data_IF_564741572703
#
_entry.id   IF_564741572703
#
_cell.length_a   1.000
_cell.length_b   1.000
_cell.length_c   1.000
_cell.angle_alpha   90.00
_cell.angle_beta   90.00
_cell.angle_gamma   90.00
#
_symmetry.space_group_name_H-M   'P 1'
#
loop_
_entity.id
_entity.type
_entity.pdbx_description
1 polymer ?
#
# COMPACT_ATOMS: atom_id res chain seq x y z
N UNK A 1 -22.48 -17.00 27.63
CA UNK A 1 -21.94 -17.90 26.55
C UNK A 1 -20.52 -17.79 26.65
N UNK A 2 -20.42 -19.50 26.98
CA UNK A 2 -19.19 -19.87 26.87
C UNK A 2 -17.91 -19.58 25.49
N UNK A 3 -16.87 -19.97 25.79
CA UNK A 3 -15.80 -20.91 26.18
C UNK A 3 -14.78 -20.24 26.73
N UNK A 4 -14.32 -21.11 27.54
CA UNK A 4 -12.93 -21.01 28.82
C UNK A 4 -11.36 -21.74 28.36
N UNK A 5 -10.36 -20.78 28.86
CA UNK A 5 -9.25 -21.54 28.69
C UNK A 5 -8.57 -22.03 30.15
N UNK A 6 -8.63 -22.54 30.34
CA UNK A 6 -8.08 -23.57 31.64
C UNK A 6 -6.72 -23.66 31.64
N UNK A 7 -5.68 -23.23 32.76
CA UNK A 7 -4.33 -23.39 33.06
C UNK A 7 -3.32 -24.79 32.23
N UNK A 8 -1.80 -25.00 32.16
CA UNK A 8 -1.08 -25.26 33.41
C UNK A 8 0.22 -25.33 33.08
N UNK A 9 1.09 -25.21 34.10
CA UNK A 9 2.19 -24.35 33.99
C UNK A 9 3.93 -25.45 33.94
N UNK A 10 5.16 -24.71 33.72
CA UNK A 10 6.23 -24.91 33.89
C UNK A 10 7.32 -25.79 33.28
N UNK A 11 8.37 -25.69 33.26
CA UNK A 11 9.79 -26.03 32.30
C UNK A 11 9.73 -27.05 31.08
N UNK A 12 11.07 -26.59 30.40
CA UNK A 12 11.71 -26.88 29.73
C UNK A 12 12.07 -26.29 27.77
N UNK A 13 13.23 -25.83 27.57
CA UNK A 13 13.34 -25.10 26.49
C UNK A 13 12.65 -25.77 25.41
N UNK A 14 12.60 -25.63 24.64
CA UNK A 14 12.20 -26.11 23.14
C UNK A 14 12.92 -24.31 21.81
N UNK A 15 13.79 -25.08 21.61
CA UNK A 15 14.42 -23.60 20.53
C UNK A 15 13.82 -23.54 19.17
N UNK A 16 13.03 -22.39 19.38
CA UNK A 16 12.92 -21.61 18.02
C UNK A 16 13.71 -20.66 17.06
N UNK A 17 14.27 -21.14 15.84
CA UNK A 17 15.15 -20.25 15.55
C UNK A 17 14.30 -18.98 14.97
N UNK A 18 14.31 -17.87 15.75
CA UNK A 18 13.65 -16.85 15.49
C UNK A 18 14.78 -15.46 14.90
N UNK A 19 14.42 -15.41 13.53
CA UNK A 19 15.18 -14.05 12.79
C UNK A 19 15.24 -13.12 14.39
N UNK A 20 16.54 -12.51 13.94
CA UNK A 20 16.94 -11.52 15.09
C UNK A 20 15.67 -9.98 14.81
N UNK A 21 14.24 -9.82 15.26
CA UNK A 21 13.76 -8.85 15.52
C UNK A 21 14.21 -8.67 17.25
N UNK A 22 15.14 -7.39 17.02
CA UNK A 22 15.75 -6.88 17.90
C UNK A 22 14.09 -5.76 18.45
N UNK A 23 13.57 -6.09 19.45
CA UNK A 23 12.68 -5.25 20.45
C UNK A 23 13.28 -4.50 20.73
N UNK A 24 13.67 -3.15 20.07
CA UNK A 24 13.93 -1.78 20.70
C UNK A 24 12.98 -1.21 21.39
N UNK A 25 13.87 -1.18 23.08
CA UNK A 25 13.39 -0.79 23.81
C UNK A 25 13.27 0.99 23.67
N UNK A 26 12.16 1.76 23.42
CA UNK A 26 12.17 2.97 22.79
C UNK A 26 12.64 3.47 24.45
N UNK A 27 13.40 3.76 24.80
CA UNK A 27 13.80 5.00 26.11
C UNK A 27 12.94 6.23 25.72
N UNK A 28 12.25 7.08 26.59
CA UNK A 28 12.01 8.39 26.25
C UNK A 28 12.93 9.13 27.31
N UNK A 29 14.11 10.38 26.62
CA UNK A 29 14.66 11.01 27.38
C UNK A 29 13.68 11.99 28.39
N UNK A 30 13.99 12.10 28.92
CA UNK A 30 13.41 13.80 29.67
C UNK A 30 14.86 14.92 30.18
N UNK A 31 15.83 14.36 30.18
CA UNK A 31 16.61 15.28 30.52
C UNK A 31 17.47 15.15 29.78
N UNK A 32 18.76 15.92 29.73
CA UNK A 32 20.20 16.08 29.66
C UNK A 32 21.14 14.90 29.89
N UNK A 33 20.59 14.83 31.56
CA UNK A 33 21.78 14.17 32.24
C UNK A 33 21.55 12.79 32.26
N UNK A 34 19.69 12.00 32.16
CA UNK A 34 19.49 11.22 31.83
C UNK A 34 19.77 10.42 30.51
N UNK A 35 20.26 11.01 29.05
CA UNK A 35 20.61 11.18 28.25
C UNK A 35 21.87 10.91 28.15
N UNK A 36 23.17 11.55 29.05
CA UNK A 36 24.45 11.37 28.73
C UNK A 36 24.65 10.29 30.10
N UNK A 37 23.83 9.73 30.98
CA UNK A 37 23.91 8.18 31.61
C UNK A 37 24.13 7.00 30.60
N UNK A 38 22.84 7.48 29.70
CA UNK A 38 22.54 6.83 28.75
C UNK A 38 23.26 5.81 28.24
N UNK A 39 24.42 7.50 27.95
CA UNK A 39 25.06 7.03 26.35
C UNK A 39 26.70 6.99 26.96
N UNK A 40 26.62 7.21 28.27
CA UNK A 40 27.87 7.64 28.70
C UNK A 40 28.92 8.58 28.01
N UNK A 41 28.27 9.70 27.86
CA UNK A 41 28.70 10.81 27.46
C UNK A 41 29.15 11.38 29.03
N UNK A 42 30.45 12.15 28.78
CA UNK A 42 31.39 12.81 29.46
C UNK A 42 31.12 13.98 29.55
N UNK A 43 30.65 14.80 28.41
CA UNK A 43 30.81 16.23 28.57
C UNK A 43 29.40 16.85 27.65
N UNK A 44 28.96 17.78 28.19
CA UNK A 44 27.38 18.23 27.10
C UNK A 44 28.25 18.72 25.63
N UNK A 45 29.57 19.05 25.57
CA UNK A 45 30.21 19.60 23.97
C UNK A 45 30.08 18.27 23.24
N UNK A 46 30.32 17.07 24.09
CA UNK A 46 30.57 15.87 23.10
C UNK A 46 29.38 15.27 22.57
N UNK A 47 28.27 15.56 22.66
CA UNK A 47 26.90 15.43 22.69
C UNK A 47 26.46 15.29 21.22
N UNK A 48 26.42 14.33 20.93
CA UNK A 48 25.84 14.33 18.60
C UNK A 48 24.44 14.97 18.86
N UNK A 49 24.00 16.14 18.60
CA UNK A 49 22.93 16.61 18.89
C UNK A 49 21.78 16.37 17.53
N UNK A 50 22.64 16.36 16.50
CA UNK A 50 21.96 15.67 15.11
C UNK A 50 21.26 14.53 15.33
N UNK A 51 22.67 13.36 15.92
CA UNK A 51 22.25 12.00 16.25
C UNK A 51 20.50 11.98 16.59
N UNK A 52 21.05 12.54 18.17
CA UNK A 52 19.96 12.75 18.76
C UNK A 52 18.90 12.96 18.54
N UNK A 53 18.79 13.51 18.00
CA UNK A 53 17.31 14.69 17.24
C UNK A 53 16.60 13.66 16.60
N UNK A 54 17.52 13.02 15.47
CA UNK A 54 16.71 11.77 14.79
C UNK A 54 16.83 10.64 15.47
N UNK A 55 17.60 10.22 16.00
CA UNK A 55 17.50 8.25 15.92
C UNK A 55 16.97 8.32 17.71
N UNK A 56 16.72 9.15 18.85
CA UNK A 56 16.26 9.16 20.27
C UNK A 56 14.92 9.99 20.30
N UNK A 57 14.04 8.61 20.96
CA UNK A 57 12.90 9.79 21.25
C UNK A 57 12.81 10.92 22.63
N UNK A 58 12.69 11.98 22.22
CA UNK A 58 13.01 13.07 22.88
C UNK A 58 11.42 13.59 23.65
N UNK A 59 11.80 13.80 25.27
CA UNK A 59 10.22 14.32 25.54
C UNK A 59 10.06 16.06 25.00
N UNK A 60 8.95 16.44 25.05
CA UNK A 60 9.08 18.19 24.76
C UNK A 60 9.83 18.94 26.01
N UNK A 61 10.10 18.03 27.29
CA UNK A 61 10.75 18.52 27.94
C UNK A 61 11.76 19.04 28.18
N UNK A 62 12.83 17.67 27.65
CA UNK A 62 13.89 17.61 27.06
C UNK A 62 13.83 18.96 26.05
N UNK A 63 13.11 19.20 25.10
CA UNK A 63 13.22 19.95 23.88
C UNK A 63 13.20 21.30 24.58
N UNK A 64 12.72 21.72 25.47
CA UNK A 64 12.38 23.05 26.23
C UNK A 64 13.84 23.32 26.74
N UNK A 65 14.38 22.51 27.46
CA UNK A 65 16.02 22.82 28.28
C UNK A 65 16.78 22.71 27.30
N UNK A 66 16.92 22.67 25.86
CA UNK A 66 17.71 22.26 24.97
C UNK A 66 17.73 23.05 23.66
N UNK A 67 16.64 24.03 24.24
CA UNK A 67 16.01 24.40 22.86
C UNK A 67 17.07 25.65 21.56
N UNK A 68 18.40 25.71 22.39
CA UNK A 68 19.47 26.46 21.36
C UNK A 68 20.30 25.17 20.95
N UNK A 69 20.22 24.28 21.42
CA UNK A 69 21.25 23.08 20.76
C UNK A 69 20.68 21.89 19.68
N UNK A 70 19.26 21.81 20.33
CA UNK A 70 18.42 21.12 19.58
C UNK A 70 18.58 21.35 17.92
N UNK A 71 18.74 20.49 17.06
CA UNK A 71 18.43 20.83 15.45
C UNK A 71 16.58 20.67 15.24
N UNK A 72 16.30 21.80 14.88
CA UNK A 72 14.77 22.42 14.74
C UNK A 72 14.02 21.40 13.74
N UNK A 73 14.86 21.07 12.64
CA UNK A 73 14.60 20.66 11.29
C UNK A 73 14.11 19.19 12.06
N UNK A 74 15.32 18.45 12.41
CA UNK A 74 15.28 17.37 12.88
C UNK A 74 13.83 16.66 14.08
N UNK A 75 13.79 17.71 14.85
CA UNK A 75 12.47 17.81 16.09
C UNK A 75 11.83 18.08 15.09
N UNK A 76 11.02 18.73 14.02
CA UNK A 76 10.02 18.40 13.34
C UNK A 76 9.39 17.19 12.55
N UNK A 77 10.61 16.58 12.31
CA UNK A 77 10.27 15.41 11.32
C UNK A 77 10.25 14.24 12.49
N UNK A 78 11.15 13.80 13.70
CA UNK A 78 11.41 12.91 13.88
C UNK A 78 10.88 11.99 15.23
N UNK A 79 10.32 13.83 16.09
CA UNK A 79 9.78 13.71 17.14
C UNK A 79 8.25 13.82 17.17
N UNK A 80 7.46 13.55 18.08
CA UNK A 80 6.36 13.45 18.23
C UNK A 80 6.05 14.49 19.06
N UNK A 81 5.46 16.17 18.44
CA UNK A 81 5.19 17.13 19.30
C UNK A 81 3.51 17.56 19.16
N UNK A 82 3.32 17.67 20.60
CA UNK A 82 2.07 18.05 20.62
C UNK A 82 1.46 19.11 20.01
N UNK A 83 -0.11 19.63 19.73
CA UNK A 83 -0.66 21.05 18.93
C UNK A 83 0.29 21.98 20.12
N UNK A 84 0.48 22.06 21.22
CA UNK A 84 0.31 23.13 22.46
C UNK A 84 1.81 23.42 22.45
N UNK A 85 2.81 22.28 21.90
CA UNK A 85 4.16 22.63 21.74
C UNK A 85 4.37 23.14 20.48
N UNK A 86 3.92 22.95 19.26
CA UNK A 86 3.63 23.34 18.25
C UNK A 86 3.66 24.77 17.97
N UNK A 87 2.38 25.10 18.86
CA UNK A 87 1.45 26.36 18.98
C UNK A 87 2.70 27.41 19.68
N UNK A 88 3.23 26.95 20.57
CA UNK A 88 4.66 27.60 21.04
C UNK A 88 5.49 27.72 20.42
N UNK A 89 5.88 26.69 19.82
CA UNK A 89 7.39 27.02 18.95
C UNK A 89 6.97 27.18 17.38
N UNK A 90 6.47 27.37 16.95
CA UNK A 90 5.61 27.49 15.20
C UNK A 90 6.77 28.26 14.98
N UNK A 91 7.86 29.03 15.24
CA UNK A 91 8.50 30.03 14.09
C UNK A 91 9.86 29.25 14.46
N UNK A 92 9.97 28.24 15.10
CA UNK A 92 10.87 27.36 14.86
C UNK A 92 11.31 26.03 14.06
N UNK A 93 9.55 25.69 13.93
CA UNK A 93 9.54 24.62 13.04
C UNK A 93 9.35 24.66 11.62
N UNK A 94 10.09 23.90 11.30
CA UNK A 94 9.43 22.92 9.87
C UNK A 94 8.41 22.78 9.30
N UNK A 95 7.57 23.42 9.07
CA UNK A 95 6.27 23.22 8.77
C UNK A 95 6.01 21.84 7.65
N UNK A 96 6.87 21.97 6.98
CA UNK A 96 6.41 21.10 5.46
C UNK A 96 6.49 19.69 6.29
N UNK A 97 7.85 19.60 7.46
CA UNK A 97 8.05 18.36 8.30
C UNK A 97 6.75 17.86 9.06
N UNK A 98 6.34 19.25 9.70
CA UNK A 98 5.26 19.07 10.66
C UNK A 98 3.78 18.93 10.13
N UNK A 99 3.55 18.97 9.20
CA UNK A 99 2.20 18.77 8.41
C UNK A 99 2.73 16.87 8.07
N UNK A 100 3.36 16.91 7.74
CA UNK A 100 3.80 14.89 7.03
C UNK A 100 4.05 14.20 8.09
N UNK A 101 4.36 15.09 9.35
CA UNK A 101 4.87 13.87 10.34
C UNK A 101 3.69 13.45 11.99
N UNK A 102 3.28 15.25 11.73
CA UNK A 102 2.98 15.07 13.62
C UNK A 102 1.28 14.63 13.09
N UNK A 103 0.64 13.72 14.20
CA UNK A 103 -0.99 14.24 14.32
C UNK A 103 -1.48 15.33 14.95
N UNK A 104 -2.16 15.87 14.01
CA UNK A 104 -2.56 17.20 13.99
C UNK A 104 -4.39 17.16 14.21
N UNK A 105 -4.96 18.11 14.72
CA UNK A 105 -6.44 18.12 14.20
C UNK A 105 -6.80 19.03 13.33
N UNK A 106 -7.75 18.69 12.37
CA UNK A 106 -8.42 19.43 11.08
C UNK A 106 -8.32 20.57 11.66
N UNK A 107 -8.83 21.18 12.75
CA UNK A 107 -9.06 22.67 13.54
C UNK A 107 -7.40 23.28 14.01
N UNK A 108 -6.29 22.83 14.33
CA UNK A 108 -5.02 23.09 14.47
C UNK A 108 -4.32 23.11 12.70
N UNK A 109 -5.09 22.77 11.61
CA UNK A 109 -4.57 22.56 10.18
C UNK A 109 -5.07 23.70 9.83
N UNK A 110 -6.42 23.81 10.13
CA UNK A 110 -6.98 25.28 9.44
C UNK A 110 -6.75 26.98 10.23
N UNK A 111 -6.30 26.59 11.37
CA UNK A 111 -5.62 27.57 11.80
C UNK A 111 -4.38 28.41 11.19
N UNK A 112 -3.66 27.80 11.12
CA UNK A 112 -2.20 27.94 10.38
C UNK A 112 -2.14 27.72 8.97
N UNK A 113 -3.08 27.46 8.35
CA UNK A 113 -3.10 27.85 6.88
C UNK A 113 -3.17 29.28 5.79
N UNK A 114 -2.54 29.88 6.95
CA UNK A 114 -2.41 31.26 6.25
C UNK A 114 -1.32 31.76 6.50
N UNK A 115 -0.71 32.53 5.46
CA UNK A 115 0.99 33.55 5.55
C UNK A 115 1.39 33.97 6.81
N UNK A 116 -0.16 34.75 7.19
CA UNK A 116 0.18 35.78 8.09
C UNK A 116 0.29 34.85 9.79
N UNK A 117 -0.16 33.97 10.28
CA UNK A 117 0.78 33.37 11.16
C UNK A 117 2.26 32.71 11.69
N UNK A 118 2.43 32.86 10.35
CA UNK A 118 3.97 32.45 9.89
C UNK A 118 4.39 34.14 10.45
N UNK A 119 5.34 34.28 11.31
CA UNK A 119 5.93 35.32 11.62
C UNK A 119 7.73 34.57 11.28
N UNK A 120 8.64 35.22 10.83
CA UNK A 120 9.69 35.15 10.91
C UNK A 120 10.80 34.80 12.54
N UNK A 121 11.11 33.82 12.39
CA UNK A 121 11.63 34.24 13.70
C UNK A 121 12.74 35.22 13.47
N UNK A 122 12.77 35.91 14.78
CA UNK A 122 13.65 37.24 15.04
C UNK A 122 15.10 36.20 14.72
N UNK A 123 16.06 36.38 13.95
CA UNK A 123 17.65 35.93 13.77
C UNK A 123 18.46 35.67 15.37
N UNK A 124 18.41 37.02 15.97
CA UNK A 124 18.77 36.56 17.35
C UNK A 124 18.60 36.10 18.49
N UNK A 125 17.34 35.33 18.29
CA UNK A 125 16.72 34.34 19.11
C UNK A 125 17.03 32.99 18.48
N UNK A 126 18.50 32.71 17.72
CA UNK A 126 18.76 31.90 17.07
C UNK A 126 20.40 31.58 17.10
N UNK A 127 20.48 30.60 17.93
CA UNK A 127 22.02 30.26 18.08
C UNK A 127 22.35 30.35 15.91
N UNK A 128 23.92 30.73 16.36
CA UNK A 128 24.44 30.70 15.23
C UNK A 128 24.40 29.03 14.40
N UNK A 129 24.53 28.30 14.85
CA UNK A 129 24.49 26.71 14.15
C UNK A 129 23.07 26.90 13.45
N UNK A 130 21.76 26.88 14.37
CA UNK A 130 20.45 26.87 13.63
C UNK A 130 20.27 28.39 12.96
N UNK A 131 20.54 29.48 12.73
CA UNK A 131 20.56 30.35 11.41
C UNK A 131 21.33 29.66 10.69
N UNK A 132 22.39 29.01 10.20
CA UNK A 132 22.93 28.01 9.43
C UNK A 132 22.05 27.33 8.94
N UNK A 133 21.20 26.66 9.53
CA UNK A 133 20.39 25.30 9.04
C UNK A 133 18.91 25.96 8.76
N UNK A 134 18.49 27.45 9.53
CA UNK A 134 17.19 27.93 8.66
C UNK A 134 17.47 28.63 7.33
N UNK A 135 18.64 29.14 7.86
CA UNK A 135 18.86 29.59 5.94
C UNK A 135 19.03 28.32 5.02
N UNK A 136 19.86 27.15 5.34
CA UNK A 136 19.78 26.14 4.07
C UNK A 136 18.64 25.74 4.04
N UNK A 137 17.97 25.07 4.81
CA UNK A 137 17.01 24.24 4.77
C UNK A 137 15.18 24.86 5.14
N UNK A 138 15.34 26.21 5.23
CA UNK A 138 13.89 26.80 5.27
C UNK A 138 13.22 27.37 3.98
N UNK A 139 12.09 27.21 3.99
CA UNK A 139 11.29 27.47 2.79
C UNK A 139 10.40 28.44 3.20
N UNK A 140 9.86 29.56 2.59
CA UNK A 140 9.02 30.37 2.45
C UNK A 140 7.55 29.41 2.58
N UNK A 141 6.71 29.73 2.99
CA UNK A 141 4.90 29.53 3.60
C UNK A 141 4.76 30.26 1.59
N UNK A 142 4.36 28.68 1.41
CA UNK A 142 3.49 28.41 0.16
C UNK A 142 2.24 27.63 0.40
N UNK A 143 0.92 28.62 0.16
CA UNK A 143 -0.53 28.39 0.88
C UNK A 143 -0.52 27.13 -0.41
N UNK A 144 -0.25 26.62 -1.60
CA UNK A 144 -0.79 25.62 -3.19
C UNK A 144 -0.11 24.62 -2.01
N UNK A 145 1.57 24.46 -1.90
CA UNK A 145 2.03 23.80 -1.40
C UNK A 145 1.70 22.73 0.07
N UNK A 146 1.13 23.81 1.06
CA UNK A 146 0.98 23.72 2.31
C UNK A 146 -0.58 22.70 1.96
N UNK A 147 -1.56 23.14 1.10
CA UNK A 147 -2.42 22.52 1.00
C UNK A 147 -2.40 21.16 -0.03
N UNK A 148 -1.39 21.43 -0.64
CA UNK A 148 -1.08 19.59 -1.16
C UNK A 148 -0.80 18.79 -0.11
N UNK A 149 0.31 19.31 0.83
CA UNK A 149 0.59 17.98 1.88
C UNK A 149 -0.53 17.94 2.63
N UNK A 150 -1.18 18.98 3.01
CA UNK A 150 -2.63 18.51 3.93
C UNK A 150 -3.31 17.18 3.13
N UNK A 151 -3.22 17.27 1.78
CA UNK A 151 -4.48 16.83 0.99
C UNK A 151 -3.96 15.57 0.75
N UNK A 152 -2.53 15.12 0.95
CA UNK A 152 -1.75 13.62 1.25
C UNK A 152 -2.19 13.50 2.98
N UNK A 153 -2.44 14.03 3.97
CA UNK A 153 -2.09 13.35 4.94
C UNK A 153 -3.29 12.73 5.76
N UNK A 154 -2.73 11.51 6.43
CA UNK A 154 -3.42 10.57 6.44
C UNK A 154 -3.29 10.65 8.20
N UNK A 155 -2.17 10.60 8.74
CA UNK A 155 -2.07 10.88 10.31
C UNK A 155 -2.75 12.01 10.61
N UNK A 156 -4.03 12.15 10.92
CA UNK A 156 -4.89 13.46 11.91
C UNK A 156 -5.07 12.38 12.78
N UNK A 157 -5.45 13.76 14.21
CA UNK A 157 -5.33 13.39 15.57
C UNK A 157 -6.88 12.21 15.67
N UNK A 158 -7.63 12.62 14.74
CA UNK A 158 -9.03 11.86 14.81
C UNK A 158 -8.38 9.93 13.92
N UNK A 159 -7.31 9.88 14.15
CA UNK A 159 -6.89 8.35 13.38
C UNK A 159 -7.75 7.73 11.90
N UNK A 160 -8.64 8.56 11.38
CA UNK A 160 -9.75 8.78 10.22
C UNK A 160 -9.49 9.40 9.08
N UNK A 161 -8.18 10.35 8.88
CA UNK A 161 -7.57 11.00 7.51
C UNK A 161 -8.81 11.90 8.12
N UNK A 162 -8.63 13.05 6.69
CA UNK A 162 -9.78 13.98 6.07
C UNK A 162 -10.70 13.61 6.17
N UNK A 163 -11.70 14.42 7.34
CA UNK A 163 -13.20 14.50 6.91
C UNK A 163 -14.27 14.97 5.89
N UNK A 164 -15.05 14.50 5.50
CA UNK A 164 -15.44 14.82 4.18
C UNK A 164 -16.32 15.88 4.17
N UNK A 165 -16.78 16.68 5.79
CA UNK A 165 -16.83 18.30 5.90
C UNK A 165 -15.94 19.06 5.71
N UNK A 166 -14.73 18.39 6.71
CA UNK A 166 -13.18 19.63 5.79
C UNK A 166 -12.87 19.23 4.60
N UNK A 167 -13.30 18.18 3.80
CA UNK A 167 -12.92 18.47 2.67
C UNK A 167 -13.87 19.45 1.63
N UNK A 168 -15.32 19.34 1.99
CA UNK A 168 -16.27 20.17 1.54
C UNK A 168 -15.45 21.69 1.85
N UNK A 169 -15.51 22.04 3.15
CA UNK A 169 -15.32 23.31 3.08
C UNK A 169 -13.86 23.89 2.62
N UNK A 170 -12.84 22.80 2.12
CA UNK A 170 -11.92 23.20 1.74
C UNK A 170 -11.66 22.81 0.24
N UNK A 171 -12.63 22.35 -0.59
CA UNK A 171 -12.81 21.73 -1.70
C UNK A 171 -12.05 22.41 -2.49
N UNK A 172 -11.53 23.96 -2.93
CA UNK A 172 -10.78 25.06 -3.95
C UNK A 172 -9.57 25.00 -3.30
N UNK A 173 -9.29 24.58 -2.25
CA UNK A 173 -7.86 24.82 -1.55
C UNK A 173 -7.02 23.55 -1.46
N UNK A 174 -7.55 22.18 -1.31
CA UNK A 174 -7.04 20.43 -1.59
C UNK A 174 -7.06 20.42 -2.72
N UNK A 175 -6.07 19.98 -3.02
CA UNK A 175 -5.50 18.71 -4.26
C UNK A 175 -6.40 18.06 -4.76
N UNK A 176 -7.06 17.78 -5.54
CA UNK A 176 -8.18 16.15 -5.72
C UNK A 176 -6.98 15.29 -5.73
N UNK A 177 -6.07 15.32 -6.80
CA UNK A 177 -5.08 14.50 -7.26
C UNK A 177 -4.80 13.85 -6.02
N UNK A 178 -4.05 14.33 -5.15
CA UNK A 178 -3.56 13.74 -3.75
C UNK A 178 -4.69 13.00 -3.03
N UNK A 179 -6.02 13.93 -2.50
CA UNK A 179 -7.16 13.37 -1.98
C UNK A 179 -7.82 11.94 -2.71
N UNK A 180 -7.44 11.62 -3.63
CA UNK A 180 -7.80 10.45 -4.31
C UNK A 180 -6.82 9.41 -4.48
N UNK A 181 -5.87 9.74 -4.31
CA UNK A 181 -4.48 8.87 -4.01
C UNK A 181 -4.55 8.45 -2.60
N UNK A 182 -4.89 9.49 -1.87
CA UNK A 182 -4.20 9.08 -0.02
C UNK A 182 -5.41 9.26 0.59
N UNK A 183 -6.38 9.76 0.32
CA UNK A 183 -7.49 9.31 1.40
C UNK A 183 -8.45 8.75 1.37
N UNK A 184 -9.32 8.10 1.98
CA UNK A 184 -10.88 7.46 1.85
C UNK A 184 -11.76 8.52 1.62
N UNK A 185 -12.11 8.42 0.41
CA UNK A 185 -13.09 9.13 -0.37
C UNK A 185 -14.58 8.37 -0.22
N UNK A 186 -15.82 8.70 0.62
CA UNK A 186 -16.92 8.34 0.00
C UNK A 186 -17.74 8.35 -0.87
N UNK A 187 -18.71 7.17 -1.31
CA UNK A 187 -18.89 7.48 -2.62
C UNK A 187 -19.72 8.63 -3.13
N UNK A 188 -20.60 8.99 -2.04
CA UNK A 188 -21.53 10.31 -2.33
C UNK A 188 -20.01 11.78 -2.54
N UNK A 189 -19.09 11.99 -2.41
CA UNK A 189 -18.45 12.90 -1.71
C UNK A 189 -17.93 12.74 -3.42
N UNK A 190 -17.25 11.32 -3.97
CA UNK A 190 -16.83 11.76 -5.32
C UNK A 190 -17.89 12.08 -6.33
N UNK A 191 -19.19 11.52 -5.77
CA UNK A 191 -20.46 11.69 -6.97
C UNK A 191 -20.81 13.55 -7.08
N UNK A 192 -20.43 14.19 -5.70
CA UNK A 192 -20.43 15.75 -6.03
C UNK A 192 -19.44 16.37 -6.47
N UNK A 193 -18.38 15.86 -6.02
CA UNK A 193 -16.81 16.36 -6.87
C UNK A 193 -16.41 15.81 -8.24
N UNK A 194 -17.29 14.85 -9.02
CA UNK A 194 -16.93 13.92 -9.75
C UNK A 194 -15.95 14.67 -10.99
N UNK A 195 -16.54 16.17 -10.91
CA UNK A 195 -15.26 17.10 -12.06
C UNK A 195 -13.85 17.61 -12.06
N UNK A 196 -13.32 16.73 -10.09
CA UNK A 196 -12.83 17.12 -9.66
C UNK A 196 -11.85 16.31 -9.58
N UNK A 197 -11.97 14.99 -9.09
CA UNK A 197 -11.48 14.05 -8.58
C UNK A 197 -10.37 13.51 -9.92
N UNK A 198 -9.64 12.57 -9.46
CA UNK A 198 -8.68 11.84 -10.30
C UNK A 198 -8.97 10.81 -10.53
N UNK A 199 -10.39 10.21 -11.76
CA UNK A 199 -10.85 9.03 -11.66
C UNK A 199 -10.31 7.83 -11.98
N UNK A 200 -8.96 7.56 -12.38
CA UNK A 200 -8.55 6.47 -12.43
C UNK A 200 -7.16 6.17 -10.89
N UNK A 201 -6.90 7.13 -10.24
CA UNK A 201 -6.88 6.89 -9.13
C UNK A 201 -8.21 6.27 -8.28
N UNK A 202 -9.50 6.87 -7.96
CA UNK A 202 -10.49 6.58 -7.37
C UNK A 202 -10.76 5.36 -7.76
N UNK A 203 -11.24 5.01 -8.76
CA UNK A 203 -10.97 3.66 -9.48
C UNK A 203 -9.92 2.67 -8.79
N UNK A 204 -9.20 2.76 -8.38
CA UNK A 204 -7.64 2.20 -8.33
C UNK A 204 -7.75 2.02 -6.54
N UNK A 205 -7.94 2.78 -6.05
CA UNK A 205 -7.69 3.03 -4.89
C UNK A 205 -8.65 3.05 -3.68
N UNK A 206 -10.26 3.79 -4.23
CA UNK A 206 -11.52 4.21 -3.80
C UNK A 206 -12.29 2.38 -3.69
N UNK A 207 -13.01 2.07 -2.54
CA UNK A 207 -13.81 1.07 -2.82
C UNK A 207 -15.58 1.56 -3.52
N UNK A 208 -15.62 1.44 -4.65
CA UNK A 208 -16.96 1.27 -5.50
C UNK A 208 -17.51 0.07 -5.75
N UNK A 209 -19.16 0.29 -5.38
CA UNK A 209 -19.93 -0.27 -6.10
C UNK A 209 -20.34 -0.53 -7.36
N UNK A 210 -20.21 -2.01 -8.10
CA UNK A 210 -20.81 -2.26 -9.27
C UNK A 210 -21.72 -1.03 -10.13
N UNK A 211 -22.65 -0.42 -9.17
CA UNK A 211 -23.60 0.57 -9.64
C UNK A 211 -23.48 1.59 -10.01
N UNK A 212 -22.22 2.32 -8.97
CA UNK A 212 -21.85 3.08 -9.25
C UNK A 212 -20.82 3.46 -10.13
N UNK A 213 -20.02 2.37 -10.70
CA UNK A 213 -18.78 2.20 -11.59
C UNK A 213 -19.70 2.36 -13.14
N UNK A 214 -21.04 1.67 -13.32
CA UNK A 214 -22.23 1.83 -14.49
C UNK A 214 -22.38 2.86 -14.10
N UNK A 215 -22.89 3.74 -13.10
CA UNK A 215 -23.18 5.47 -13.11
C UNK A 215 -22.04 6.27 -13.73
N UNK A 216 -20.78 6.44 -13.72
CA UNK A 216 -19.78 6.18 -14.28
C UNK A 216 -19.03 5.94 -15.40
N UNK A 217 -20.09 5.02 -16.20
CA UNK A 217 -18.94 4.01 -16.80
C UNK A 217 -17.66 4.31 -17.86
N UNK A 218 -18.03 5.80 -18.11
CA UNK A 218 -17.08 6.80 -19.15
C UNK A 218 -16.00 7.69 -18.74
N UNK A 219 -16.08 7.54 -17.11
CA UNK A 219 -14.94 8.25 -16.25
C UNK A 219 -14.09 7.41 -15.69
N UNK A 220 -14.56 5.82 -15.29
CA UNK A 220 -13.52 4.81 -14.53
C UNK A 220 -12.83 4.34 -15.68
N UNK A 221 -11.69 3.98 -15.03
CA UNK A 221 -11.00 3.16 -15.93
C UNK A 221 -11.11 1.88 -15.76
N UNK A 222 -11.09 0.82 -17.04
CA UNK A 222 -11.45 -0.23 -17.33
C UNK A 222 -10.60 -1.54 -17.03
N UNK A 223 -9.53 -1.06 -17.82
CA UNK A 223 -8.76 -1.79 -18.37
C UNK A 223 -8.18 -2.46 -17.90
N UNK A 224 -7.79 -2.41 -16.43
CA UNK A 224 -7.93 -3.68 -15.42
C UNK A 224 -8.48 -3.22 -13.66
N UNK A 225 -9.68 -2.58 -14.33
CA UNK A 225 -10.44 -2.33 -13.14
C UNK A 225 -10.96 -3.73 -12.24
N UNK A 226 -10.74 -5.27 -12.21
CA UNK A 226 -10.82 -6.27 -11.61
C UNK A 226 -9.59 -6.26 -10.63
N UNK A 227 -8.86 -5.48 -10.85
CA UNK A 227 -7.44 -5.85 -9.99
C UNK A 227 -7.33 -5.01 -8.82
N UNK A 228 -8.50 -3.88 -8.78
CA UNK A 228 -9.09 -2.95 -8.23
C UNK A 228 -10.22 -2.89 -7.28
N UNK A 229 -10.50 -3.27 -7.99
CA UNK A 229 -12.03 -3.50 -7.10
C UNK A 229 -12.58 -4.69 -6.97
N UNK A 230 -13.56 -5.10 -6.08
CA UNK A 230 -14.42 -6.50 -5.86
C UNK A 230 -15.72 -6.38 -6.85
N UNK A 231 -15.59 -7.68 -7.67
CA UNK A 231 -16.30 -7.22 -8.80
C UNK A 231 -17.02 -8.92 -9.27
N UNK A 232 -18.32 -9.02 -9.03
CA UNK A 232 -19.34 -10.33 -9.54
C UNK A 232 -18.56 -10.57 -10.85
N UNK A 233 -19.35 -12.04 -11.45
CA UNK A 233 -18.70 -12.71 -12.36
C UNK A 233 -19.98 -12.11 -13.33
N UNK A 234 -21.17 -11.64 -12.81
CA UNK A 234 -21.98 -11.74 -13.88
C UNK A 234 -21.64 -10.10 -14.19
N UNK A 235 -21.12 -9.33 -13.37
CA UNK A 235 -20.54 -8.19 -13.80
C UNK A 235 -19.65 -7.85 -14.53
N UNK A 236 -18.46 -8.98 -14.42
CA UNK A 236 -16.96 -8.46 -15.18
C UNK A 236 -17.78 -9.53 -16.81
N UNK A 237 -18.69 -10.70 -16.86
CA UNK A 237 -19.14 -11.16 -17.57
C UNK A 237 -19.91 -9.77 -18.89
N UNK A 238 -20.70 -9.09 -18.23
CA UNK A 238 -21.48 -7.68 -18.68
C UNK A 238 -20.31 -6.61 -19.53
N UNK A 239 -19.29 -6.97 -18.48
CA UNK A 239 -18.33 -5.90 -19.21
C UNK A 239 -16.89 -6.11 -19.56
N UNK A 240 -16.65 -7.42 -19.89
CA UNK A 240 -15.37 -7.79 -20.15
C UNK A 240 -15.02 -7.19 -21.37
N UNK A 241 -15.70 -6.74 -22.25
CA UNK A 241 -15.30 -5.89 -23.53
C UNK A 241 -14.36 -5.05 -23.71
N UNK A 242 -14.82 -4.01 -22.44
CA UNK A 242 -13.68 -2.89 -21.47
C UNK A 242 -12.69 -2.99 -20.93
N UNK A 243 -12.66 -4.63 -20.68
CA UNK A 243 -11.58 -4.65 -19.60
C UNK A 243 -10.20 -5.63 -20.52
N UNK A 244 -9.20 -5.36 -20.95
CA UNK A 244 -8.03 -5.71 -21.14
C UNK A 244 -7.73 -6.83 -20.54
N UNK A 245 -7.39 -7.06 -19.50
CA UNK A 245 -7.13 -7.58 -18.74
C UNK A 245 -8.43 -7.91 -17.34
N UNK A 246 -8.15 -9.61 -16.44
CA UNK A 246 -8.81 -10.00 -15.77
C UNK A 246 -8.51 -10.58 -14.43
N UNK A 247 -8.61 -10.32 -13.19
CA UNK A 247 -8.05 -10.83 -12.23
C UNK A 247 -8.46 -12.03 -11.89
N UNK A 248 -7.72 -12.97 -11.93
CA UNK A 248 -7.77 -14.05 -11.23
C UNK A 248 -7.43 -14.28 -9.83
N UNK A 249 -7.46 -13.52 -8.65
CA UNK A 249 -7.13 -13.17 -7.34
C UNK A 249 -8.35 -13.86 -6.63
N UNK A 250 -9.89 -13.46 -6.79
CA UNK A 250 -10.85 -13.84 -6.31
C UNK A 250 -11.43 -14.91 -6.81
N UNK A 251 -11.97 -15.40 -5.95
CA UNK A 251 -12.04 -16.99 -6.25
C UNK A 251 -13.57 -16.86 -7.70
N UNK A 252 -12.74 -17.75 -8.45
CA UNK A 252 -14.21 -17.75 -9.49
C UNK A 252 -14.42 -19.55 -9.46
N UNK A 253 -15.76 -19.63 -10.48
CA UNK A 253 -16.19 -20.32 -10.84
C UNK A 253 -14.90 -21.11 -12.13
N UNK A 254 -15.55 -22.20 -12.59
CA UNK A 254 -14.35 -22.47 -13.31
C UNK A 254 -15.02 -22.41 -14.87
N UNK A 255 -16.34 -22.32 -15.37
CA UNK A 255 -17.10 -21.46 -16.24
C UNK A 255 -16.59 -20.13 -16.48
N UNK A 256 -16.84 -19.48 -15.50
CA UNK A 256 -16.11 -17.99 -15.40
C UNK A 256 -14.30 -18.12 -16.07
N UNK A 257 -13.91 -18.96 -15.09
CA UNK A 257 -12.63 -19.15 -15.52
C UNK A 257 -12.37 -19.22 -17.63
N UNK A 258 -12.86 -20.39 -17.49
CA UNK A 258 -12.79 -20.96 -19.40
C UNK A 258 -13.21 -19.97 -19.83
N UNK A 259 -14.06 -18.81 -19.91
CA UNK A 259 -14.46 -18.12 -20.76
C UNK A 259 -13.46 -16.88 -20.68
N UNK A 260 -12.86 -16.65 -20.01
CA UNK A 260 -11.86 -15.39 -19.84
C UNK A 260 -10.59 -15.65 -19.55
N UNK A 261 -10.56 -17.00 -19.70
CA UNK A 261 -8.53 -17.52 -20.48
C UNK A 261 -7.93 -16.46 -20.97
N UNK A 262 -8.54 -15.96 -21.95
CA UNK A 262 -7.28 -15.52 -22.79
C UNK A 262 -7.10 -14.24 -22.24
N UNK A 263 -7.92 -13.30 -21.43
CA UNK A 263 -7.55 -12.44 -20.75
C UNK A 263 -7.53 -12.42 -19.18
N UNK A 264 -6.98 -13.60 -18.86
CA UNK A 264 -5.88 -13.99 -17.26
C UNK A 264 -5.01 -14.54 -17.67
N UNK A 265 -4.02 -14.10 -16.91
CA UNK A 265 -2.72 -14.78 -16.71
C UNK A 265 -2.63 -16.27 -15.89
N UNK A 266 -2.18 -17.05 -16.30
CA UNK A 266 -2.13 -18.80 -16.32
C UNK A 266 -1.77 -18.74 -14.87
N UNK A 267 -0.57 -18.20 -14.50
CA UNK A 267 0.22 -18.51 -12.90
C UNK A 267 -0.51 -18.00 -12.13
N UNK A 268 -1.35 -16.57 -12.29
CA UNK A 268 -1.95 -16.43 -11.60
C UNK A 268 -3.56 -17.17 -11.24
N UNK A 269 -4.04 -17.84 -12.22
CA UNK A 269 -5.11 -18.49 -12.22
C UNK A 269 -4.19 -19.49 -11.39
N UNK A 270 -3.83 -20.11 -11.70
CA UNK A 270 -2.99 -21.79 -11.00
C UNK A 270 -2.24 -21.22 -9.30
N UNK A 271 -2.05 -20.28 -8.76
CA UNK A 271 -2.08 -19.98 -7.32
C UNK A 271 -3.10 -19.29 -6.70
N UNK A 272 -3.95 -18.85 -7.38
CA UNK A 272 -5.24 -18.10 -6.49
C UNK A 272 -6.50 -18.99 -6.82
N UNK A 273 -6.89 -20.06 -7.64
CA UNK A 273 -8.13 -20.67 -8.05
C UNK A 273 -7.55 -22.19 -7.58
N UNK A 274 -9.51 -23.02 -6.74
CA UNK A 274 -9.18 -24.22 -6.91
C UNK A 274 -9.24 -24.66 -8.19
N UNK A 275 -8.50 -25.38 -9.01
CA UNK A 275 -8.71 -26.35 -9.95
C UNK A 275 -8.92 -27.72 -9.54
N UNK A 276 -9.56 -28.38 -10.03
CA UNK A 276 -10.40 -29.56 -9.50
C UNK A 276 -9.72 -30.40 -10.24
N UNK A 277 -9.39 -30.90 -12.03
CA UNK A 277 -9.14 -31.40 -12.85
C UNK A 277 -7.42 -31.24 -12.93
N UNK A 278 -6.32 -31.61 -12.77
CA UNK A 278 -5.19 -31.67 -12.79
C UNK A 278 -4.65 -33.47 -13.14
N UNK A 279 -4.17 -33.38 -14.11
CA UNK A 279 -3.07 -34.57 -14.74
C UNK A 279 -1.86 -34.31 -14.54
N UNK A 280 -1.01 -34.82 -13.72
CA UNK A 280 0.55 -34.60 -12.99
C UNK A 280 0.92 -36.02 -13.60
N UNK A 281 2.17 -35.39 -14.51
CA UNK A 281 3.34 -36.10 -15.06
C UNK A 281 4.66 -35.68 -14.82
N UNK A 282 5.92 -36.73 -14.90
CA UNK A 282 6.88 -36.51 -14.65
C UNK A 282 7.39 -35.08 -15.27
N UNK A 283 7.42 -34.67 -16.20
CA UNK A 283 7.82 -33.49 -16.71
C UNK A 283 7.21 -32.20 -16.15
N UNK A 284 5.79 -32.29 -16.06
CA UNK A 284 5.00 -31.27 -16.12
C UNK A 284 3.15 -31.67 -15.16
N UNK A 285 2.79 -30.56 -14.86
CA UNK A 285 1.38 -30.56 -14.54
C UNK A 285 0.71 -30.13 -15.65
N UNK A 286 -0.70 -31.01 -16.10
CA UNK A 286 -1.36 -30.67 -17.00
C UNK A 286 -3.03 -30.02 -16.14
N UNK A 287 -3.32 -28.37 -16.30
CA UNK A 287 -4.96 -28.54 -15.70
C UNK A 287 -5.76 -27.95 -16.77
N UNK A 288 -7.07 -28.49 -16.22
CA UNK A 288 -7.98 -28.86 -17.34
C UNK A 288 -9.06 -27.60 -16.88
N UNK A 289 -8.79 -26.67 -17.71
CA UNK A 289 -10.93 -26.13 -17.24
C UNK A 289 -12.21 -26.35 -18.14
N UNK A 290 -13.06 -26.52 -17.89
CA UNK A 290 -14.16 -27.43 -18.79
C UNK A 290 -15.22 -26.14 -18.42
N UNK A 291 -15.96 -26.28 -19.91
CA UNK A 291 -17.19 -25.83 -20.63
C UNK A 291 -18.14 -26.36 -21.14
N UNK A 292 -19.35 -27.41 -20.41
CA UNK A 292 -20.31 -28.21 -21.06
C UNK A 292 -18.77 -29.39 -21.95
N UNK A 293 -18.37 -29.86 -23.17
CA UNK A 293 -17.59 -30.40 -23.61
C UNK A 293 -16.73 -29.71 -24.10
N UNK A 294 -16.38 -28.57 -24.34
CA UNK A 294 -15.14 -27.89 -24.60
C UNK A 294 -14.09 -27.88 -23.33
N UNK A 295 -12.72 -28.11 -23.66
CA UNK A 295 -11.67 -27.49 -22.18
C UNK A 295 -10.71 -26.78 -22.94
N UNK A 296 -9.75 -25.92 -21.99
CA UNK A 296 -8.89 -25.66 -22.40
C UNK A 296 -7.56 -25.85 -21.23
N UNK A 297 -6.78 -25.61 -21.62
CA UNK A 297 -5.40 -26.65 -21.21
C UNK A 297 -4.31 -25.58 -20.59
N UNK A 298 -3.97 -25.70 -19.30
CA UNK A 298 -2.48 -24.93 -18.95
C UNK A 298 -1.28 -25.86 -18.40
N UNK A 299 -0.46 -25.83 -18.93
CA UNK A 299 0.99 -26.17 -18.59
C UNK A 299 1.67 -25.83 -17.82
N UNK A 300 1.70 -26.57 -16.81
CA UNK A 300 2.84 -26.22 -15.59
C UNK A 300 4.23 -27.07 -15.52
N UNK A 301 5.03 -26.45 -16.22
CA UNK A 301 6.73 -27.88 -16.54
C UNK A 301 6.77 -27.40 -14.72
N UNK A 302 8.03 -28.62 -14.61
CA UNK A 302 8.50 -28.84 -13.37
C UNK A 302 10.24 -28.54 -13.23
N UNK A 303 10.63 -28.63 -15.07
CA UNK A 303 11.93 -27.93 -15.02
C UNK A 303 12.04 -26.76 -15.87
N UNK A 304 12.15 -25.55 -15.36
CA UNK A 304 12.00 -24.42 -16.33
C UNK A 304 13.33 -24.33 -17.05
N UNK A 305 14.05 -24.03 -18.05
CA UNK A 305 15.06 -23.54 -18.63
C UNK A 305 14.87 -21.71 -18.35
N UNK A 306 15.93 -21.28 -18.37
CA UNK A 306 15.42 -19.31 -17.54
C UNK A 306 15.44 -19.04 -18.95
N UNK A 307 14.60 -19.44 -19.89
CA UNK A 307 14.51 -18.85 -21.26
C UNK A 307 12.92 -18.95 -21.36
N UNK A 308 11.89 -19.82 -20.64
CA UNK A 308 10.39 -19.79 -20.87
C UNK A 308 9.95 -19.79 -19.77
N UNK A 309 8.65 -19.15 -20.02
CA UNK A 309 7.14 -19.21 -19.07
C UNK A 309 7.63 -20.56 -18.42
N UNK A 310 7.11 -20.67 -17.15
CA UNK A 310 6.76 -21.78 -16.53
C UNK A 310 5.24 -22.78 -16.42
N UNK A 311 4.54 -21.90 -16.84
CA UNK A 311 2.80 -21.62 -16.79
C UNK A 311 2.91 -21.23 -18.14
N UNK A 312 2.27 -22.02 -18.56
CA UNK A 312 1.49 -21.61 -20.41
C UNK A 312 0.10 -22.19 -20.64
N UNK A 313 -0.75 -21.23 -20.99
CA UNK A 313 -1.90 -21.48 -21.97
C UNK A 313 -1.52 -22.36 -22.93
N UNK A 314 -1.94 -23.14 -23.60
CA UNK A 314 -2.05 -24.35 -24.60
C UNK A 314 -3.06 -24.53 -25.37
N UNK A 315 -2.78 -24.89 -26.74
CA UNK A 315 -3.87 -24.97 -27.56
C UNK A 315 -4.36 -26.87 -27.07
N UNK A 316 -5.71 -27.65 -28.38
CA UNK A 316 -5.19 -28.76 -28.33
C UNK A 316 -4.03 -29.65 -28.85
N UNK A 317 -3.39 -29.04 -30.11
CA UNK A 317 -2.58 -29.40 -30.78
C UNK A 317 -1.54 -28.99 -30.05
N UNK A 318 -0.77 -28.24 -29.28
CA UNK A 318 0.45 -27.55 -28.65
C UNK A 318 0.51 -28.62 -27.37
N UNK A 319 -1.33 -29.12 -26.79
CA UNK A 319 -1.02 -30.13 -25.45
C UNK A 319 -0.49 -31.42 -26.35
N UNK A 320 -1.33 -32.10 -27.52
CA UNK A 320 -0.33 -33.27 -28.50
C UNK A 320 0.59 -33.48 -28.44
N UNK A 321 1.46 -32.26 -28.79
CA UNK A 321 3.29 -32.30 -29.14
C UNK A 321 3.31 -32.00 -27.82
N UNK A 322 3.49 -31.97 -26.91
CA UNK A 322 3.86 -31.62 -25.34
C UNK A 322 3.62 -32.94 -24.99
N UNK A 323 2.52 -33.97 -25.15
CA UNK A 323 2.49 -35.56 -24.34
C UNK A 323 3.62 -36.08 -25.76
N UNK A 324 3.60 -36.01 -26.83
CA UNK A 324 3.95 -36.73 -27.79
C UNK A 324 5.92 -36.86 -27.32
N UNK A 325 6.22 -35.80 -27.37
CA UNK A 325 7.74 -35.11 -27.08
C UNK A 325 8.18 -35.06 -25.93
N UNK A 326 6.93 -35.76 -25.20
CA UNK A 326 7.49 -36.99 -23.79
C UNK A 326 6.97 -38.17 -23.26
N UNK A 327 6.52 -39.05 -24.93
CA UNK A 327 6.20 -40.41 -24.76
C UNK A 327 4.90 -40.48 -23.85
N UNK A 328 4.44 -39.90 -23.85
CA UNK A 328 2.97 -39.65 -22.63
C UNK A 328 1.41 -40.09 -23.97
N UNK A 329 2.03 -40.50 -25.47
CA UNK A 329 0.64 -40.69 -26.20
C UNK A 329 0.00 -41.74 -25.59
N UNK A 330 -0.16 -42.75 -24.70
CA UNK A 330 -0.54 -43.53 -24.24
C UNK A 330 -1.49 -43.20 -23.00
N UNK A 331 -1.52 -42.26 -22.69
CA UNK A 331 -2.00 -41.60 -21.98
C UNK A 331 -3.39 -40.76 -22.08
N UNK A 332 -2.85 -40.14 -23.89
CA UNK A 332 -4.41 -39.83 -24.70
C UNK A 332 -5.57 -40.33 -24.43
N UNK A 333 -5.51 -41.78 -24.93
CA UNK A 333 -6.96 -41.96 -24.64
C UNK A 333 -7.71 -42.28 -23.30
N UNK A 334 -6.80 -42.27 -22.45
CA UNK A 334 -7.59 -42.03 -21.18
C UNK A 334 -7.77 -41.00 -20.30
N UNK A 335 -6.99 -39.79 -20.52
CA UNK A 335 -6.33 -38.70 -19.91
C UNK A 335 -7.45 -37.42 -20.51
N UNK A 336 -7.06 -37.59 -21.86
CA UNK A 336 -7.59 -36.92 -23.20
C UNK A 336 -8.24 -37.66 -24.32
N UNK A 337 -9.29 -38.09 -24.42
CA UNK A 337 -9.57 -38.38 -25.36
C UNK A 337 -10.22 -37.68 -26.46
N UNK A 338 -10.47 -36.83 -26.22
CA UNK A 338 -10.57 -35.61 -27.45
C UNK A 338 -9.32 -35.32 -28.27
N UNK A 339 -7.90 -35.76 -27.77
CA UNK A 339 -7.02 -35.23 -28.58
C UNK A 339 -6.97 -36.46 -29.44
N UNK A 340 -6.91 -37.79 -29.83
CA UNK A 340 -7.46 -38.54 -30.63
C UNK A 340 -7.01 -38.57 -31.78
N UNK A 341 -8.44 -37.54 -31.85
CA UNK A 341 -8.47 -37.25 -33.30
C UNK A 341 -7.60 -36.31 -34.48
N UNK A 342 -6.10 -35.51 -33.38
CA UNK A 342 -5.02 -34.93 -33.93
C UNK A 342 -4.12 -35.72 -34.27
N UNK A 343 -4.10 -37.44 -33.51
CA UNK A 343 -3.43 -38.26 -34.27
C UNK A 343 -3.86 -38.71 -35.25
N UNK A 344 -5.17 -39.49 -35.54
CA UNK A 344 -5.34 -39.58 -36.73
C UNK A 344 -5.62 -38.64 -37.69
N UNK A 345 -5.11 -37.47 -37.75
CA UNK A 345 -5.14 -36.08 -38.44
C UNK A 345 -3.46 -36.25 -39.00
N UNK A 346 -2.81 -37.09 -38.39
CA UNK A 346 -1.57 -36.34 -38.73
C UNK A 346 -0.29 -37.53 -39.14
N UNK A 347 -1.18 -38.96 -39.38
CA UNK A 347 -0.93 -40.02 -39.66
C UNK A 347 -1.15 -40.43 -41.25
#
# INVERSE_FOLDING_TARGET
MSLPIESFSFKGMLVYTIKKCKVRVVYMFNSLTELMEAKNLKDKRSVPWNQICQEEQLSEQFIKENVDQVNWQLISGHQELSEGFIQKYKNRLFWDKVIQTQKLSESFIEKYANKKKWQPIAIEELSKKQQKTFEKESRPFEATYYWKLVSKKQQLANAKGLSPMFIEKHQKKLDWTELSRHQHLPMPLIYRHAHQVDWILVTRHQVLSERFIEKYSNHVEWETISFHQSLSERFINRHHGKMSFISAQERRSETFLFTHLDKMDAASIIEHQQLANVKRYEPFDVYILTKGDQRKYMIKFHKSTEALEAIRKVDEEELYEHLEENGLLIVIEEDFPELTIIGDMRF
#
